data_IF_806414674498
#
_entry.id   IF_806414674498
#
_cell.length_a   1.000
_cell.length_b   1.000
_cell.length_c   1.000
_cell.angle_alpha   90.00
_cell.angle_beta   90.00
_cell.angle_gamma   90.00
#
_symmetry.space_group_name_H-M   'P 1'
#
loop_
_entity.id
_entity.type
_entity.pdbx_description
1 polymer ?
#
# COMPACT_ATOMS: atom_id res chain seq x y z
N UNK A 1 15.11 -18.17 8.32
CA UNK A 1 13.98 -17.92 7.58
C UNK A 1 13.20 -16.85 7.70
N UNK A 2 13.23 -16.18 8.48
CA UNK A 2 12.15 -15.05 9.37
C UNK A 2 12.76 -13.36 8.42
N UNK A 3 13.55 -13.40 7.96
CA UNK A 3 13.89 -12.05 7.27
C UNK A 3 13.78 -11.81 6.20
N UNK A 4 13.21 -13.07 5.43
CA UNK A 4 12.53 -12.46 4.53
C UNK A 4 11.32 -11.61 4.11
N UNK A 5 10.42 -12.69 4.45
CA UNK A 5 9.06 -12.36 4.75
C UNK A 5 8.76 -11.23 5.75
N UNK A 6 10.20 -10.49 6.31
CA UNK A 6 10.08 -9.25 7.45
C UNK A 6 10.15 -8.01 6.26
N UNK A 7 11.28 -8.52 5.38
CA UNK A 7 11.33 -7.26 4.30
C UNK A 7 10.49 -7.15 3.53
N UNK A 8 9.66 -8.28 2.99
CA UNK A 8 8.71 -8.49 1.71
C UNK A 8 7.19 -7.33 2.42
N UNK A 9 7.17 -7.66 3.87
CA UNK A 9 5.79 -6.81 4.91
C UNK A 9 6.16 -5.44 4.66
N UNK A 10 7.53 -5.39 5.46
CA UNK A 10 8.19 -4.05 5.16
C UNK A 10 7.69 -2.82 4.19
N UNK A 11 8.48 -3.56 2.92
CA UNK A 11 8.15 -3.23 0.97
C UNK A 11 6.78 -2.99 1.44
N UNK A 12 5.99 -3.97 1.58
CA UNK A 12 4.11 -4.12 1.45
C UNK A 12 3.81 -3.06 1.86
N UNK A 13 4.12 -2.86 3.42
CA UNK A 13 3.28 -1.63 3.97
C UNK A 13 3.61 -0.25 3.29
N UNK A 14 4.27 0.26 2.21
CA UNK A 14 4.79 1.09 1.71
C UNK A 14 4.21 1.35 0.62
N UNK A 15 4.01 -0.05 -0.37
CA UNK A 15 3.65 0.01 -1.70
C UNK A 15 2.02 -0.25 -1.90
N UNK A 16 1.82 -1.34 -0.96
CA UNK A 16 0.24 -1.46 -1.09
C UNK A 16 -0.65 -0.06 -1.04
N UNK A 17 -0.56 0.64 -0.44
CA UNK A 17 -1.54 1.88 -0.13
C UNK A 17 -1.17 2.61 -1.37
N UNK A 18 0.12 2.63 -1.56
CA UNK A 18 0.16 3.19 -2.96
C UNK A 18 -0.77 3.33 -4.16
N UNK A 19 -0.20 1.82 -4.40
CA UNK A 19 -0.74 0.91 -5.48
C UNK A 19 -2.41 0.71 -5.60
N UNK A 20 -2.47 0.32 -4.49
CA UNK A 20 -4.07 -0.01 -4.68
C UNK A 20 -5.12 1.43 -4.86
N UNK A 21 -4.41 3.00 -3.96
CA UNK A 21 -5.28 4.32 -4.19
C UNK A 21 -4.62 4.93 -5.83
N UNK A 22 -3.86 4.74 -6.19
CA UNK A 22 -3.58 5.19 -7.82
C UNK A 22 -4.33 4.31 -8.80
N UNK A 23 -4.23 3.16 -8.85
CA UNK A 23 -5.06 2.13 -9.50
C UNK A 23 -6.70 2.71 -9.37
N UNK A 24 -6.87 2.36 -8.01
CA UNK A 24 -8.80 2.41 -7.86
C UNK A 24 -9.39 3.72 -8.21
N UNK A 25 -8.51 5.31 -8.00
CA UNK A 25 -8.84 6.25 -8.68
C UNK A 25 -8.15 6.28 -10.14
N UNK A 26 -7.52 6.17 -10.32
CA UNK A 26 -6.86 6.23 -11.84
C UNK A 26 -6.37 7.80 -11.79
N UNK A 27 -5.47 8.03 -10.99
CA UNK A 27 -5.23 9.35 -10.04
C UNK A 27 -3.71 9.06 -9.82
N UNK A 28 -2.51 10.16 -10.41
CA UNK A 28 -0.93 9.56 -10.02
C UNK A 28 -1.15 9.97 -8.67
N UNK A 29 0.10 9.70 -7.69
CA UNK A 29 0.31 10.29 -5.88
C UNK A 29 0.24 11.47 -5.85
N UNK A 30 0.32 12.68 -6.30
CA UNK A 30 -0.10 13.62 -6.40
C UNK A 30 -1.46 14.10 -6.15
N UNK A 31 -2.31 13.41 -6.97
CA UNK A 31 -4.00 14.03 -6.80
C UNK A 31 -4.31 13.10 -5.75
N UNK A 32 -3.75 11.73 -5.06
CA UNK A 32 -4.57 10.79 -4.52
C UNK A 32 -4.28 11.80 -3.04
N UNK A 33 -2.83 12.12 -2.89
CA UNK A 33 -2.25 12.41 -1.66
C UNK A 33 -3.49 14.35 -1.37
N UNK A 34 -3.29 14.70 -2.37
CA UNK A 34 -4.07 15.93 -2.41
C UNK A 34 -5.90 15.33 -1.84
N UNK A 35 -6.51 14.48 -2.73
CA UNK A 35 -8.22 14.31 -2.71
C UNK A 35 -8.59 12.88 -1.92
N UNK A 36 -7.56 12.43 -1.62
CA UNK A 36 -8.10 11.18 -0.61
C UNK A 36 -6.74 10.59 0.62
N UNK A 37 -5.79 12.11 0.83
CA UNK A 37 -5.20 12.18 2.29
C UNK A 37 -5.79 11.04 3.01
N UNK A 38 -6.83 11.20 3.85
CA UNK A 38 -7.33 10.08 4.81
C UNK A 38 -7.68 8.91 4.43
N UNK A 39 -7.86 8.54 3.21
CA UNK A 39 -7.61 7.15 2.47
C UNK A 39 -6.58 6.62 2.44
N UNK A 40 -4.95 7.61 2.27
CA UNK A 40 -3.85 7.03 1.86
C UNK A 40 -3.59 7.13 3.57
N UNK A 41 -3.93 7.69 4.53
CA UNK A 41 -3.13 7.40 5.49
C UNK A 41 -3.98 6.33 6.05
N UNK A 42 -5.37 6.41 6.54
CA UNK A 42 -6.14 4.93 6.97
C UNK A 42 -5.13 3.91 6.34
N UNK A 43 -5.30 3.88 4.97
CA UNK A 43 -4.87 2.62 4.37
C UNK A 43 -2.93 2.14 4.65
N UNK A 44 -2.72 3.08 4.97
CA UNK A 44 -0.59 3.03 5.64
C UNK A 44 -0.67 2.47 6.98
N UNK A 45 -1.64 3.13 7.66
CA UNK A 45 -2.07 2.48 9.00
C UNK A 45 -2.22 0.78 9.14
N UNK A 46 -2.98 0.73 8.26
CA UNK A 46 -3.73 -0.20 8.24
C UNK A 46 -2.28 -1.58 7.34
N UNK A 47 -1.49 -1.22 6.88
CA UNK A 47 -0.68 -2.06 6.10
C UNK A 47 0.37 -2.06 6.83
N UNK A 48 0.81 -1.22 7.56
CA UNK A 48 1.64 -0.91 9.04
C UNK A 48 1.17 -1.98 9.72
N UNK A 49 0.19 -2.27 10.59
CA UNK A 49 -0.02 -3.09 11.19
C UNK A 49 0.11 -4.42 10.98
N UNK A 50 -0.77 -4.88 9.50
CA UNK A 50 -0.43 -6.20 9.38
C UNK A 50 1.24 -6.27 8.69
N UNK A 51 2.19 -5.48 8.30
CA UNK A 51 2.81 -5.66 8.51
C UNK A 51 3.93 -5.88 9.76
N UNK A 52 3.63 -5.35 10.61
CA UNK A 52 4.06 -5.68 12.25
C UNK A 52 3.80 -6.91 12.97
N UNK A 53 2.30 -7.20 12.38
CA UNK A 53 1.84 -8.64 12.59
C UNK A 53 2.77 -9.88 12.47
N UNK A 54 3.40 -9.65 10.76
CA UNK A 54 3.50 -10.52 10.12
C UNK A 54 5.51 -10.71 10.15
N UNK A 55 6.01 -9.41 11.24
CA UNK A 55 7.14 -9.43 11.92
C UNK A 55 7.75 -8.65 10.78
N UNK A 56 7.56 -7.69 10.27
CA UNK A 56 8.11 -6.66 9.38
C UNK A 56 8.02 -5.43 9.98
N UNK A 57 9.07 -4.62 9.87
CA UNK A 57 9.09 -3.18 10.04
C UNK A 57 8.12 -2.23 9.65
N UNK A 58 7.23 -1.37 10.19
CA UNK A 58 6.62 -0.69 9.62
C UNK A 58 6.46 0.53 10.71
N UNK A 59 6.74 1.92 10.52
CA UNK A 59 5.84 3.14 11.03
C UNK A 59 5.41 3.62 9.87
N UNK A 60 3.96 3.63 10.18
CA UNK A 60 2.47 4.35 9.48
C UNK A 60 2.64 5.89 9.94
N UNK A 61 3.54 6.80 10.80
CA UNK A 61 3.96 7.88 10.89
C UNK A 61 5.11 8.77 9.76
N UNK A 62 5.74 7.50 8.92
CA UNK A 62 6.60 7.88 8.23
C UNK A 62 6.07 7.81 6.95
N UNK A 63 4.86 6.96 6.45
CA UNK A 63 4.33 6.99 5.39
C UNK A 63 3.86 8.39 4.83
N UNK A 64 3.25 9.26 5.26
CA UNK A 64 2.95 10.91 4.58
C UNK A 64 4.03 11.19 4.00
N UNK A 65 5.29 11.31 4.94
CA UNK A 65 6.40 12.19 4.36
C UNK A 65 7.05 11.61 3.27
N UNK A 66 7.05 9.97 3.19
CA UNK A 66 7.64 9.59 2.00
C UNK A 66 7.07 9.46 0.71
N UNK A 67 5.57 9.36 1.22
CA UNK A 67 4.42 9.84 -0.47
C UNK A 67 4.93 11.49 -0.91
N UNK A 68 4.90 12.55 0.21
CA UNK A 68 5.47 13.67 -0.11
C UNK A 68 6.38 14.25 -0.91
N UNK A 69 7.59 12.99 -0.98
CA UNK A 69 8.90 13.00 -1.33
C UNK A 69 8.77 12.62 -2.81
N UNK A 70 7.44 12.01 -3.58
CA UNK A 70 7.78 11.76 -4.99
C UNK A 70 7.06 12.97 -5.80
N UNK A 71 7.09 13.04 -7.25
CA UNK A 71 7.05 14.01 -7.85
C UNK A 71 5.44 13.91 -8.15
N UNK A 72 4.48 15.20 -8.29
CA UNK A 72 3.11 14.59 -7.86
C UNK A 72 2.45 14.03 -9.39
N UNK A 73 3.45 13.31 -10.51
CA UNK A 73 2.95 13.11 -11.62
C UNK A 73 3.08 11.28 -11.18
N UNK A 74 3.85 10.93 -10.12
CA UNK A 74 3.91 9.75 -9.93
C UNK A 74 3.23 8.72 -10.08
N UNK A 75 2.95 7.76 -10.88
CA UNK A 75 2.26 6.68 -10.98
C UNK A 75 2.86 5.41 -10.31
N UNK A 76 2.06 4.30 -10.12
CA UNK A 76 2.42 2.96 -9.78
C UNK A 76 2.15 2.18 -10.85
N UNK A 77 3.34 0.86 -10.42
CA UNK A 77 3.05 0.13 -11.71
C UNK A 77 1.78 -0.52 -12.16
N UNK A 78 1.01 -0.70 -10.86
CA UNK A 78 -0.52 -1.45 -11.24
C UNK A 78 -1.43 -0.63 -12.02
N UNK A 79 -1.22 0.56 -11.72
CA UNK A 79 -2.02 2.10 -12.10
C UNK A 79 -1.48 1.81 -13.94
N UNK A 80 0.00 1.96 -13.96
CA UNK A 80 0.45 1.66 -15.68
C UNK A 80 -0.22 0.49 -16.49
N UNK A 81 -0.16 -0.46 -15.44
CA UNK A 81 -0.82 -1.90 -15.99
C UNK A 81 -2.64 -1.77 -16.10
N UNK A 82 -3.24 -1.04 -15.59
CA UNK A 82 -4.19 -0.65 -15.67
C UNK A 82 -5.04 0.46 -16.56
N UNK A 83 -3.95 1.13 -16.83
CA UNK A 83 -4.17 2.12 -18.12
C UNK A 83 -4.02 1.59 -19.39
N UNK A 84 -3.10 0.60 -19.22
CA UNK A 84 -2.54 -0.44 -20.76
C UNK A 84 -3.81 -1.64 -20.92
N UNK A 85 -4.97 -1.77 -20.02
CA UNK A 85 -5.85 -2.48 -20.31
C UNK A 85 -5.67 -4.03 -19.63
N UNK A 86 -4.38 -4.13 -19.30
CA UNK A 86 -3.30 -5.16 -18.77
C UNK A 86 -4.23 -5.88 -17.43
N UNK A 87 -3.97 -7.08 -16.67
CA UNK A 87 -4.50 -7.77 -15.63
C UNK A 87 -3.80 -6.87 -14.18
N UNK A 88 -4.69 -6.79 -13.41
CA UNK A 88 -3.74 -5.97 -11.92
C UNK A 88 -3.26 -6.77 -11.30
N UNK A 89 -2.49 -7.22 -10.86
CA UNK A 89 -1.94 -7.84 -8.84
C UNK A 89 -2.94 -7.44 -8.38
N UNK A 90 -4.49 -7.21 -8.23
CA UNK A 90 -5.05 -6.92 -7.25
C UNK A 90 -5.00 -7.85 -6.02
N UNK A 91 -4.99 -8.88 -6.15
CA UNK A 91 -5.39 -10.11 -5.20
C UNK A 91 -3.75 -10.28 -4.90
N UNK A 92 -2.78 -9.98 -5.09
CA UNK A 92 -1.56 -10.20 -4.81
C UNK A 92 -0.99 -8.94 -3.98
N UNK A 93 -1.67 -7.96 -4.11
CA UNK A 93 -1.25 -6.66 -3.16
C UNK A 93 -2.44 -6.70 -2.43
N UNK A 94 -3.77 -6.64 -2.79
CA UNK A 94 -4.80 -6.05 -1.80
C UNK A 94 -5.07 -7.75 -0.87
N UNK A 95 -5.70 -8.83 -1.72
CA UNK A 95 -5.71 -10.11 -1.31
C UNK A 95 -4.76 -10.78 -0.58
N UNK A 96 -3.62 -10.15 -0.91
CA UNK A 96 -2.51 -10.66 0.54
C UNK A 96 -2.18 -10.04 1.73
N UNK A 97 -2.87 -8.71 1.19
CA UNK A 97 -2.79 -7.93 2.78
C UNK A 97 -4.52 -8.36 3.55
N UNK A 98 -5.42 -8.78 3.06
CA UNK A 98 -6.67 -9.06 3.66
C UNK A 98 -6.21 -10.14 4.17
N UNK A 99 -6.05 -11.36 3.62
CA UNK A 99 -5.51 -12.93 4.22
C UNK A 99 -4.27 -12.47 5.53
N UNK A 100 -3.56 -11.61 5.17
CA UNK A 100 -2.65 -11.92 5.76
C UNK A 100 -3.61 -10.87 7.67
N UNK A 101 -4.13 -9.62 7.41
CA UNK A 101 -4.88 -9.13 8.29
C UNK A 101 -5.91 -9.84 9.31
N UNK A 102 -6.59 -11.17 8.48
CA UNK A 102 -7.71 -11.85 9.05
C UNK A 102 -6.79 -13.16 9.72
N UNK A 103 -5.37 -13.74 9.08
CA UNK A 103 -4.15 -14.80 9.77
C UNK A 103 -3.83 -13.88 11.10
N UNK A 104 -3.69 -12.63 11.15
CA UNK A 104 -3.11 -12.03 12.54
C UNK A 104 -4.39 -11.53 13.65
N UNK A 105 -5.27 -11.41 13.22
CA UNK A 105 -6.91 -10.66 13.53
C UNK A 105 -6.83 -9.05 13.84
N UNK A 106 -5.85 -8.45 12.72
CA UNK A 106 -5.53 -6.90 12.60
C UNK A 106 -6.63 -6.80 11.53
N UNK A 107 -7.69 -5.67 12.26
CA UNK A 107 -8.83 -5.15 11.71
C UNK A 107 -8.29 -4.45 10.29
N UNK A 108 -8.71 -4.99 9.28
CA UNK A 108 -8.94 -4.43 7.84
C UNK A 108 -10.35 -3.34 7.61
N UNK A 109 -10.19 -2.18 7.10
CA UNK A 109 -11.58 -1.57 7.06
C UNK A 109 -11.92 -1.47 5.71
#
# INVERSE_FOLDING_TARGET
MDGEAAALWAKMSFLAPFALLTTRYGLPLGAVRGRHREKLTALAEETAAVSRACGGPADPAQAPARYDAFPPHTKSSMQRDAESGRPVELDAIGGALLRAAERHGVRSR
#
